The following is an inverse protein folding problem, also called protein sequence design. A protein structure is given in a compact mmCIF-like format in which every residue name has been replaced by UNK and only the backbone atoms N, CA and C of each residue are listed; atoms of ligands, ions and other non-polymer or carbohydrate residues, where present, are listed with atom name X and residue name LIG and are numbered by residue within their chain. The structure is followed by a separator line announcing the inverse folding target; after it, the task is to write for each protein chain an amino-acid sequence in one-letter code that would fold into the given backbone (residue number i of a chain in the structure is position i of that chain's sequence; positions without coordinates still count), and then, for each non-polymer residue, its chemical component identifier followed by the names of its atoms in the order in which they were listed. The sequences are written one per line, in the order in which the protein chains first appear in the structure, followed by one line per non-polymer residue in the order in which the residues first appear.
data_IF_574268895719
#
_entry.id   IF_574268895719
#
_cell.length_a   1.000
_cell.length_b   1.000
_cell.length_c   1.000
_cell.angle_alpha   90.00
_cell.angle_beta   90.00
_cell.angle_gamma   90.00
#
_symmetry.space_group_name_H-M   'P 1'
#
loop_
_entity.id
_entity.type
_entity.pdbx_description
1 polymer ?
#
# COMPACT_ATOMS: atom_id res chain seq x y z
N UNK A 1 -15.75 22.30 11.50
CA UNK A 1 -17.33 22.25 12.60
C UNK A 1 -17.75 20.58 13.18
N UNK A 2 -18.28 19.89 11.80
CA UNK A 2 -18.69 18.91 12.77
C UNK A 2 -17.57 17.24 13.42
N UNK A 3 -16.33 17.86 13.10
CA UNK A 3 -15.02 17.45 13.45
C UNK A 3 -15.00 17.70 14.40
N UNK A 4 -14.90 19.48 14.79
CA UNK A 4 -14.69 20.10 16.09
C UNK A 4 -15.64 19.05 17.21
N UNK A 5 -16.75 19.56 16.72
CA UNK A 5 -17.85 18.90 17.94
C UNK A 5 -17.50 17.14 18.21
N UNK A 6 -17.16 16.53 17.21
CA UNK A 6 -16.89 14.89 17.52
C UNK A 6 -15.74 15.01 18.58
N UNK A 7 -14.36 15.68 18.16
CA UNK A 7 -13.22 15.69 18.95
C UNK A 7 -13.76 16.54 20.13
N UNK A 8 -14.44 17.34 20.34
CA UNK A 8 -15.25 17.97 22.23
C UNK A 8 -15.66 17.11 22.45
N UNK A 9 -16.15 16.46 22.37
CA UNK A 9 -16.99 15.17 22.82
C UNK A 9 -16.32 13.91 23.54
N UNK A 10 -15.81 13.44 22.38
CA UNK A 10 -15.16 12.24 22.33
C UNK A 10 -13.49 11.95 22.52
N UNK A 11 -13.07 13.76 22.43
CA UNK A 11 -11.43 13.31 22.03
C UNK A 11 -10.82 13.00 21.54
N UNK A 12 -11.47 11.93 20.51
CA UNK A 12 -11.23 11.66 19.01
C UNK A 12 -11.26 12.55 17.75
N UNK A 13 -10.40 12.44 16.97
CA UNK A 13 -10.59 13.56 15.38
C UNK A 13 -12.07 12.79 14.95
N UNK A 14 -12.76 13.90 13.95
CA UNK A 14 -13.75 13.03 13.24
C UNK A 14 -13.53 12.82 12.10
N UNK A 15 -14.29 12.44 11.48
CA UNK A 15 -13.78 11.67 9.88
C UNK A 15 -14.67 13.08 8.99
N UNK A 16 -15.16 13.96 8.99
CA UNK A 16 -15.81 14.86 7.72
C UNK A 16 -15.03 15.43 6.99
N UNK A 17 -13.31 15.41 7.33
CA UNK A 17 -12.30 15.95 6.42
C UNK A 17 -11.62 14.98 5.55
N UNK A 18 -12.17 13.60 5.81
CA UNK A 18 -11.55 12.72 5.29
C UNK A 18 -11.51 12.12 3.60
N UNK A 19 -11.04 11.76 3.35
CA UNK A 19 -11.22 11.20 2.10
C UNK A 19 -11.02 10.10 1.26
N UNK A 20 -11.69 9.45 1.01
CA UNK A 20 -11.68 8.43 0.17
C UNK A 20 -10.75 7.82 -1.44
N UNK A 21 -9.64 7.32 -1.54
CA UNK A 21 -9.21 6.97 -2.51
C UNK A 21 -9.98 5.93 -3.17
N UNK A 22 -10.47 5.77 -4.13
CA UNK A 22 -10.94 4.06 -4.50
C UNK A 22 -10.62 3.99 -6.47
N UNK A 23 -10.80 2.99 -6.75
CA UNK A 23 -10.62 2.77 -8.31
C UNK A 23 -11.73 2.30 -8.77
N UNK A 24 -12.33 3.26 -9.78
CA UNK A 24 -13.47 2.97 -10.78
C UNK A 24 -13.12 2.14 -12.05
N UNK A 25 -13.88 1.38 -12.64
CA UNK A 25 -13.86 1.02 -14.10
C UNK A 25 -14.69 1.72 -15.32
N UNK A 26 -13.79 2.21 -16.33
CA UNK A 26 -13.94 3.43 -17.24
C UNK A 26 -13.51 2.30 -18.77
N UNK A 27 -14.79 1.78 -18.70
CA UNK A 27 -14.54 0.85 -20.42
C UNK A 27 -13.24 -0.21 -19.62
N UNK A 28 -12.48 -0.15 -20.75
CA UNK A 28 -11.15 -1.15 -20.66
C UNK A 28 -10.41 -0.71 -19.47
N UNK A 29 -10.05 0.79 -18.81
CA UNK A 29 -9.30 1.33 -18.17
C UNK A 29 -9.99 0.88 -16.35
N UNK A 30 -8.88 1.05 -15.55
CA UNK A 30 -9.01 1.43 -14.21
C UNK A 30 -8.51 2.66 -13.49
N UNK A 31 -9.52 3.53 -13.34
CA UNK A 31 -8.79 4.87 -12.53
C UNK A 31 -8.77 4.93 -11.28
N UNK A 32 -8.16 5.90 -10.71
CA UNK A 32 -8.26 6.74 -9.52
C UNK A 32 -8.78 7.97 -9.39
N UNK A 33 -9.63 7.37 -8.74
CA UNK A 33 -10.46 8.62 -7.70
C UNK A 33 -10.58 8.99 -6.49
N UNK A 34 -10.73 10.56 -6.06
CA UNK A 34 -10.91 10.91 -4.74
C UNK A 34 -12.11 11.25 -4.23
N UNK A 35 -13.11 10.76 -3.23
CA UNK A 35 -14.18 11.51 -2.82
C UNK A 35 -14.42 12.19 -1.02
N UNK A 36 -14.67 13.01 -0.96
CA UNK A 36 -15.38 12.98 0.28
C UNK A 36 -16.23 11.70 1.06
N UNK A 37 -15.13 11.32 2.56
CA UNK A 37 -16.46 10.38 3.11
C UNK A 37 -17.39 9.79 3.12
N UNK A 38 -18.29 10.89 2.22
CA UNK A 38 -19.53 10.90 2.75
C UNK A 38 -20.42 10.70 0.68
N UNK A 39 -19.42 10.40 0.38
CA UNK A 39 -19.42 10.17 -0.97
C UNK A 39 -19.65 11.36 -1.95
N UNK A 40 -19.51 12.68 -1.41
CA UNK A 40 -19.70 14.36 -2.37
C UNK A 40 -18.41 14.55 -3.49
N UNK A 41 -18.19 14.92 -3.66
CA UNK A 41 -16.98 15.64 -4.88
C UNK A 41 -15.94 14.64 -5.27
N UNK A 42 -16.88 13.57 -6.16
CA UNK A 42 -15.55 12.06 -6.63
C UNK A 42 -14.76 13.30 -7.50
N UNK A 43 -13.68 13.50 -8.00
CA UNK A 43 -12.68 13.68 -8.54
C UNK A 43 -11.94 12.65 -8.96
N UNK A 44 -11.24 12.70 -10.04
CA UNK A 44 -10.43 11.93 -11.46
C UNK A 44 -9.23 12.17 -11.01
N UNK A 45 -8.67 11.43 -10.89
CA UNK A 45 -7.20 11.36 -11.00
C UNK A 45 -5.79 10.94 -11.18
N UNK A 46 -6.50 10.14 -11.96
CA UNK A 46 -5.47 9.55 -13.70
C UNK A 46 -6.51 9.06 -14.70
N UNK A 47 -6.03 9.54 -15.89
CA UNK A 47 -6.75 9.61 -17.39
C UNK A 47 -6.08 8.95 -18.20
N UNK A 48 -5.61 7.95 -18.11
CA UNK A 48 -4.46 7.57 -18.87
C UNK A 48 -4.90 5.89 -19.86
N UNK A 49 -5.76 5.80 -19.49
CA UNK A 49 -6.84 4.23 -19.68
C UNK A 49 -5.54 3.15 -19.49
N UNK A 50 -5.20 3.15 -18.90
CA UNK A 50 -4.38 1.71 -18.14
C UNK A 50 -5.17 1.51 -16.49
N UNK A 51 -5.04 0.46 -16.66
CA UNK A 51 -4.89 -0.43 -14.90
C UNK A 51 -4.36 0.55 -14.01
N UNK A 52 -5.13 1.04 -13.00
CA UNK A 52 -4.23 1.86 -11.90
C UNK A 52 -5.04 1.37 -10.73
N UNK A 53 -4.17 0.90 -9.74
CA UNK A 53 -4.66 -0.24 -8.66
C UNK A 53 -4.15 -0.17 -7.79
N UNK A 54 -4.48 -0.63 -6.45
CA UNK A 54 -4.09 -0.39 -5.10
C UNK A 54 -3.86 0.43 -4.61
N UNK A 55 -4.45 1.79 -4.84
CA UNK A 55 -4.21 3.53 -4.05
C UNK A 55 -3.83 3.03 -2.48
N UNK A 56 -2.92 3.62 -2.29
CA UNK A 56 -2.77 4.00 -0.74
C UNK A 56 -2.02 5.36 -0.49
N UNK A 57 -2.48 5.89 0.85
CA UNK A 57 -2.05 7.01 1.66
C UNK A 57 -1.31 7.56 1.71
N UNK A 58 0.04 8.69 1.63
CA UNK A 58 1.10 8.68 2.24
C UNK A 58 0.60 9.19 3.74
N UNK A 59 1.55 9.24 4.95
CA UNK A 59 0.81 9.66 6.27
C UNK A 59 0.70 11.18 6.15
N UNK A 60 1.14 11.85 5.29
CA UNK A 60 1.14 13.07 5.30
C UNK A 60 -0.32 13.86 4.67
N UNK A 61 -0.75 12.55 3.78
CA UNK A 61 -2.36 12.85 2.94
C UNK A 61 -1.96 13.84 1.89
N UNK A 62 -0.82 14.03 1.46
CA UNK A 62 -0.14 15.34 0.30
C UNK A 62 0.00 13.69 -1.40
N UNK A 63 -0.05 12.78 -0.85
CA UNK A 63 0.30 11.72 -2.14
C UNK A 63 -0.88 9.99 -1.77
N UNK A 64 -1.00 10.01 -3.72
CA UNK A 64 -1.50 8.40 -3.23
C UNK A 64 -0.28 7.93 -3.91
N UNK A 65 0.41 6.65 -3.51
CA UNK A 65 1.08 5.22 -4.48
C UNK A 65 -0.16 4.07 -4.90
N UNK A 66 0.24 4.42 -5.85
CA UNK A 66 -0.40 2.45 -6.72
C UNK A 66 0.36 2.13 -7.65
N UNK A 67 0.08 0.30 -7.90
CA UNK A 67 0.12 -0.16 -9.13
C UNK A 67 -0.38 0.55 -10.16
N UNK A 68 0.45 0.69 -11.43
CA UNK A 68 0.31 0.84 -13.06
C UNK A 68 0.60 0.19 -13.59
N UNK A 69 0.06 -0.38 -14.62
CA UNK A 69 0.04 -1.52 -16.12
C UNK A 69 -0.10 -0.60 -17.00
N UNK A 70 0.62 0.49 -16.73
CA UNK A 70 1.39 1.64 -18.09
C UNK A 70 2.03 0.70 -19.26
N UNK A 71 2.82 -0.38 -18.54
CA UNK A 71 3.77 -1.31 -19.74
C UNK A 71 2.73 -2.63 -19.67
N UNK A 72 2.78 -2.91 -20.50
CA UNK A 72 1.93 -4.61 -20.96
C UNK A 72 2.66 -5.27 -20.38
N UNK A 73 3.81 -5.39 -20.10
CA UNK A 73 4.72 -6.38 -19.40
C UNK A 73 5.32 -5.99 -18.24
N UNK A 74 4.48 -5.30 -17.80
CA UNK A 74 5.46 -5.32 -16.32
C UNK A 74 4.37 -4.29 -15.85
N UNK A 75 4.79 -4.09 -14.02
CA UNK A 75 3.78 -3.41 -12.91
C UNK A 75 4.32 -2.52 -12.57
N UNK A 76 4.44 -1.31 -12.49
CA UNK A 76 5.04 -0.15 -12.06
C UNK A 76 4.59 0.47 -10.59
N UNK A 77 5.21 1.25 -10.06
CA UNK A 77 4.57 1.81 -8.77
C UNK A 77 4.73 3.53 -9.13
N UNK A 78 3.80 4.49 -9.24
CA UNK A 78 3.67 5.50 -9.46
C UNK A 78 3.11 6.16 -8.15
N UNK A 79 3.53 7.16 -8.11
CA UNK A 79 2.94 8.49 -6.72
C UNK A 79 2.45 9.68 -7.93
N UNK A 80 1.34 10.23 -6.71
CA UNK A 80 0.21 11.52 -7.66
C UNK A 80 0.39 12.15 -6.57
N UNK A 81 0.80 13.62 -6.72
CA UNK A 81 0.77 14.57 -5.59
C UNK A 81 -0.94 15.14 -5.94
N UNK A 82 -1.73 15.18 -4.95
CA UNK A 82 -2.93 15.74 -4.71
C UNK A 82 -3.41 16.90 -5.12
N UNK A 83 -2.72 18.00 -4.95
CA UNK A 83 -2.61 19.23 -4.76
C UNK A 83 -2.54 19.80 -6.47
N UNK A 84 -1.28 18.85 -6.99
CA UNK A 84 -1.15 19.33 -8.21
C UNK A 84 -1.68 18.88 -9.56
N UNK A 85 -2.03 17.10 -8.83
CA UNK A 85 -2.14 16.24 -9.78
C UNK A 85 -0.58 15.37 -10.50
N UNK A 86 0.70 16.22 -9.68
CA UNK A 86 2.11 15.45 -10.63
C UNK A 86 2.41 13.86 -10.25
N UNK A 87 2.26 13.41 -11.50
CA UNK A 87 2.80 12.29 -11.19
C UNK A 87 3.95 11.36 -11.70
N UNK A 88 4.86 10.76 -10.87
CA UNK A 88 6.00 9.81 -11.33
C UNK A 88 6.19 8.82 -10.52
N UNK A 89 7.25 8.12 -11.15
CA UNK A 89 7.87 6.79 -11.41
C UNK A 89 8.65 6.21 -10.03
N UNK A 90 7.85 5.80 -9.29
CA UNK A 90 9.01 5.51 -7.72
C UNK A 90 9.79 3.78 -8.13
N UNK A 91 9.23 3.00 -8.74
CA UNK A 91 9.40 1.83 -9.29
C UNK A 91 9.19 1.08 -10.72
N UNK A 92 10.15 0.90 -10.99
CA UNK A 92 9.87 0.45 -12.75
C UNK A 92 11.05 -0.41 -12.71
N UNK A 93 11.56 -1.97 -12.28
CA UNK A 93 12.66 -2.83 -11.92
C UNK A 93 12.02 -4.00 -13.27
N UNK A 94 11.25 -3.67 -14.07
CA UNK A 94 10.77 -4.88 -14.03
C UNK A 94 10.16 -5.74 -13.48
N UNK A 95 9.38 -6.86 -14.37
CA UNK A 95 8.89 -7.94 -13.55
C UNK A 95 7.23 -7.14 -12.99
N UNK A 96 6.94 -8.07 -11.89
CA UNK A 96 5.70 -7.53 -10.86
C UNK A 96 5.87 -6.51 -9.33
N UNK A 97 5.47 -5.24 -10.06
CA UNK A 97 5.45 -4.29 -8.56
C UNK A 97 4.60 -4.13 -8.07
N UNK A 98 3.96 -4.43 -7.16
CA UNK A 98 2.64 -4.37 -6.85
C UNK A 98 2.29 -3.94 -5.25
N UNK A 99 1.36 -3.78 -4.61
CA UNK A 99 0.89 -3.52 -3.12
C UNK A 99 1.86 -2.46 -2.18
N UNK A 100 2.39 -1.37 -3.03
CA UNK A 100 2.83 -0.33 -2.33
C UNK A 100 1.97 0.43 -0.98
N UNK A 101 2.81 0.23 0.20
CA UNK A 101 2.57 0.90 1.44
C UNK A 101 3.35 2.13 1.92
N UNK A 102 3.18 2.70 2.56
CA UNK A 102 4.36 4.15 3.26
C UNK A 102 3.99 3.03 4.57
N UNK A 103 5.28 3.62 4.97
CA UNK A 103 5.96 3.25 6.57
C UNK A 103 4.90 4.32 7.31
N UNK A 104 4.45 4.07 8.42
CA UNK A 104 3.95 5.62 9.28
C UNK A 104 4.34 6.86 9.01
N UNK A 105 6.03 6.70 9.36
CA UNK A 105 6.64 8.31 9.33
C UNK A 105 6.71 8.97 7.71
N UNK A 106 6.04 8.01 7.21
CA UNK A 106 6.40 8.49 5.76
C UNK A 106 8.06 8.18 4.76
N UNK A 107 9.07 7.62 4.91
CA UNK A 107 10.17 7.72 4.90
C UNK A 107 10.52 6.72 3.96
N UNK A 108 9.67 5.45 4.04
CA UNK A 108 9.83 4.17 3.74
C UNK A 108 8.21 3.78 2.82
N UNK A 109 8.73 3.12 1.91
CA UNK A 109 7.52 2.39 0.90
C UNK A 109 8.23 1.13 1.03
N UNK A 110 7.13 -0.11 1.80
CA UNK A 110 7.38 -1.64 1.46
C UNK A 110 6.49 -1.97 -0.10
N UNK A 111 6.75 -2.77 -0.37
CA UNK A 111 6.30 -3.35 -1.60
C UNK A 111 6.46 -5.31 -1.92
N UNK A 112 5.84 -5.27 -3.28
CA UNK A 112 5.88 -6.38 -3.76
C UNK A 112 6.68 -6.46 -5.28
N UNK A 113 8.05 -7.03 -5.17
CA UNK A 113 8.29 -7.15 -6.47
C UNK A 113 9.06 -8.56 -6.97
N UNK A 114 9.08 -8.93 -8.35
CA UNK A 114 9.34 -9.86 -8.61
C UNK A 114 10.92 -10.17 -10.36
N UNK A 115 11.33 -8.73 -9.58
CA UNK A 115 11.76 -8.69 -10.39
C UNK A 115 13.33 -8.86 -10.57
N UNK A 116 13.69 -9.78 -9.18
CA UNK A 116 14.72 -10.86 -8.46
C UNK A 116 14.29 -12.49 -9.44
N UNK A 117 12.78 -12.79 -9.56
CA UNK A 117 12.48 -14.22 -10.02
C UNK A 117 11.25 -14.18 -9.40
N UNK A 118 10.85 -14.89 -8.16
CA UNK A 118 9.75 -14.91 -7.57
C UNK A 118 9.70 -13.34 -7.15
N UNK A 119 8.18 -13.75 -6.43
CA UNK A 119 7.70 -12.17 -5.56
C UNK A 119 8.38 -11.91 -4.10
N UNK A 120 8.83 -11.00 -3.98
CA UNK A 120 9.80 -10.95 -2.54
C UNK A 120 9.34 -9.61 -1.99
N UNK A 121 9.29 -9.26 -0.60
CA UNK A 121 9.04 -7.73 -0.04
C UNK A 121 10.57 -7.01 -0.15
N UNK A 122 10.14 -5.95 -0.68
CA UNK A 122 11.17 -4.54 -0.77
C UNK A 122 10.78 -3.74 -0.15
N UNK A 123 11.52 -2.74 0.53
CA UNK A 123 11.80 -1.34 0.61
C UNK A 123 12.82 -0.18 0.20
N UNK A 124 11.74 0.59 -0.04
CA UNK A 124 12.09 2.01 -1.09
C UNK A 124 12.34 2.95 0.13
N UNK A 125 13.46 3.25 0.54
CA UNK A 125 13.99 4.84 1.05
C UNK A 125 13.15 5.91 0.15
N UNK A 126 12.37 6.92 0.72
CA UNK A 126 11.65 7.48 -0.52
C UNK A 126 12.39 8.95 -0.34
N UNK A 127 13.59 9.25 0.30
CA UNK A 127 14.34 10.58 0.13
C UNK A 127 15.74 9.75 -0.39
N UNK A 128 16.17 8.95 -0.29
CA UNK A 128 17.09 8.33 -1.11
C UNK A 128 17.19 7.43 -2.18
N UNK A 129 16.20 6.79 -2.23
CA UNK A 129 15.75 5.85 -3.34
C UNK A 129 16.45 4.86 -3.40
N UNK A 130 17.20 4.61 -2.15
CA UNK A 130 17.75 2.91 -2.15
C UNK A 130 16.87 2.54 -1.77
N UNK A 131 17.37 0.91 -2.25
CA UNK A 131 16.04 -0.11 -2.28
C UNK A 131 16.52 -1.50 -1.24
N UNK A 132 16.12 -1.74 -0.63
CA UNK A 132 16.47 -3.01 0.31
C UNK A 132 15.67 -4.11 0.22
N UNK A 133 16.27 -4.99 -0.43
CA UNK A 133 15.36 -6.48 -0.23
C UNK A 133 14.73 -7.21 0.90
N UNK A 134 13.69 -7.08 1.15
CA UNK A 134 13.86 -7.65 2.89
C UNK A 134 12.85 -9.19 3.31
N UNK A 135 13.23 -9.96 2.13
CA UNK A 135 12.73 -11.63 1.76
C UNK A 135 13.46 -11.68 0.82
N UNK A 136 13.81 -13.35 1.14
CA UNK A 136 14.21 -14.10 0.13
C UNK A 136 13.78 -15.34 0.45
N UNK A 137 13.03 -16.18 -0.28
CA UNK A 137 12.50 -17.21 0.09
C UNK A 137 12.01 -18.01 -1.20
N UNK A 138 12.02 -19.34 -1.62
CA UNK A 138 11.47 -19.72 -2.75
C UNK A 138 9.88 -19.64 -2.87
N UNK A 139 9.02 -19.58 -1.95
CA UNK A 139 7.67 -18.70 -2.19
C UNK A 139 7.87 -17.42 -2.28
N UNK A 140 6.21 -17.22 -2.82
CA UNK A 140 5.89 -15.08 -3.26
C UNK A 140 5.59 -14.88 -1.69
N UNK A 141 5.89 -13.59 -1.18
CA UNK A 141 5.57 -12.23 -0.43
C UNK A 141 5.14 -11.51 -0.61
N UNK A 142 3.68 -11.32 -0.47
CA UNK A 142 3.12 -10.29 -1.41
C UNK A 142 1.98 -10.20 0.17
N UNK A 143 1.99 -8.49 -0.42
CA UNK A 143 0.71 -7.46 0.14
C UNK A 143 1.12 -7.35 2.05
N UNK A 144 2.56 -6.59 1.87
CA UNK A 144 3.01 -6.14 3.03
C UNK A 144 1.92 -5.07 3.19
N UNK A 145 1.92 -4.69 5.14
CA UNK A 145 0.99 -3.87 6.37
C UNK A 145 2.20 -3.35 7.02
N UNK A 146 2.51 -2.09 7.40
CA UNK A 146 2.90 -1.79 8.49
C UNK A 146 2.41 -1.60 9.68
N UNK A 147 2.91 -2.22 11.06
CA UNK A 147 2.69 -1.54 11.64
C UNK A 147 2.42 -0.50 12.29
N UNK A 148 1.65 0.31 13.57
CA UNK A 148 1.88 1.78 13.65
C UNK A 148 2.69 2.38 14.11
N UNK A 149 3.75 1.32 14.74
CA UNK A 149 4.89 1.83 14.99
C UNK A 149 6.00 1.95 14.44
N UNK A 150 5.94 1.45 13.12
CA UNK A 150 6.94 1.31 12.00
C UNK A 150 8.06 0.40 11.96
N UNK A 151 7.86 -0.76 12.82
CA UNK A 151 8.64 -1.81 13.84
C UNK A 151 9.00 -3.09 13.09
N UNK A 152 7.67 -3.30 12.65
CA UNK A 152 6.94 -4.45 11.97
C UNK A 152 6.53 -4.54 11.02
N UNK A 153 6.17 -5.41 10.24
CA UNK A 153 5.88 -5.79 8.46
C UNK A 153 4.83 -7.12 8.99
N UNK A 154 3.53 -7.08 8.62
CA UNK A 154 2.51 -8.24 8.73
C UNK A 154 2.91 -8.07 6.80
N UNK A 155 2.84 -9.96 6.28
CA UNK A 155 2.36 -9.74 4.74
C UNK A 155 1.99 -11.29 4.48
N UNK A 156 1.56 -11.55 3.49
CA UNK A 156 1.07 -13.18 2.75
C UNK A 156 2.20 -13.60 1.91
N UNK A 157 2.50 -14.72 2.66
CA UNK A 157 3.30 -15.97 2.43
C UNK A 157 3.22 -17.36 2.01
N UNK A 158 3.26 -18.02 1.14
CA UNK A 158 3.20 -18.97 0.55
C UNK A 158 3.64 -20.44 0.99
N UNK A 159 4.98 -19.84 1.69
CA UNK A 159 6.23 -20.67 2.39
C UNK A 159 5.59 -21.82 2.80
N UNK A 160 4.42 -21.53 3.59
CA UNK A 160 3.84 -22.85 4.49
C UNK A 160 2.83 -24.12 3.63
N UNK A 161 2.86 -23.60 2.46
CA UNK A 161 2.09 -24.94 1.02
C UNK A 161 0.88 -24.01 0.35
N UNK A 162 0.35 -22.71 0.99
CA UNK A 162 -0.74 -22.54 0.66
C UNK A 162 -0.45 -20.53 1.73
N UNK A 163 -1.08 -20.11 0.95
CA UNK A 163 -1.67 -18.47 1.82
C UNK A 163 -1.44 -18.05 2.92
N UNK A 164 -0.75 -17.87 4.03
CA UNK A 164 -0.99 -17.19 5.19
C UNK A 164 -0.09 -16.32 5.61
N UNK A 165 -0.29 -15.83 6.74
CA UNK A 165 -0.31 -14.45 7.37
C UNK A 165 1.39 -14.39 8.18
N UNK A 166 2.47 -14.21 7.39
CA UNK A 166 3.52 -13.77 8.74
C UNK A 166 4.17 -12.57 9.32
N UNK A 167 4.87 -12.48 10.07
CA UNK A 167 5.19 -11.45 10.40
C UNK A 167 6.40 -11.08 10.45
N UNK A 168 7.42 -10.12 10.63
CA UNK A 168 8.69 -9.26 10.43
C UNK A 168 9.24 -8.20 10.91
N UNK A 169 10.18 -8.45 11.51
CA UNK A 169 10.58 -7.07 11.43
C UNK A 169 10.81 -6.07 10.40
N UNK A 170 11.09 -4.48 10.78
CA UNK A 170 11.21 -3.45 9.56
C UNK A 170 12.68 -3.99 8.60
N UNK A 171 13.46 -4.46 9.28
CA UNK A 171 14.49 -4.72 8.89
C UNK A 171 14.89 -5.94 7.98
N UNK A 172 13.71 -6.69 7.96
CA UNK A 172 13.78 -8.62 7.36
C UNK A 172 13.90 -9.24 8.05
N UNK A 173 14.21 -9.39 9.02
CA UNK A 173 14.90 -10.49 10.30
C UNK A 173 13.41 -10.76 10.86
N UNK A 174 13.42 -11.95 11.84
CA UNK A 174 12.74 -12.34 13.05
C UNK A 174 11.02 -13.10 11.94
N UNK A 175 11.81 -13.39 10.57
CA UNK A 175 10.26 -13.90 10.64
C UNK A 175 9.47 -15.11 11.07
N UNK A 176 7.79 -14.92 11.20
CA UNK A 176 7.64 -15.93 11.67
C UNK A 176 5.94 -16.03 11.20
N UNK A 177 5.39 -17.02 10.90
CA UNK A 177 3.66 -17.09 11.09
C UNK A 177 2.82 -16.69 11.97
N UNK A 178 1.70 -16.55 11.92
CA UNK A 178 0.54 -15.93 12.79
C UNK A 178 -0.45 -16.64 12.42
N UNK A 179 -1.37 -17.15 11.30
CA UNK A 179 -1.71 -17.58 11.06
C UNK A 179 -1.75 -19.54 10.93
N UNK A 180 -2.96 -20.09 11.32
CA UNK A 180 -2.57 -21.62 11.84
C UNK A 180 -3.52 -22.30 11.57
N UNK A 181 -5.13 -21.63 11.33
CA UNK A 181 -6.13 -22.06 11.00
C UNK A 181 -6.98 -21.45 9.14
N UNK A 182 -7.31 -22.42 8.96
CA UNK A 182 -7.83 -22.48 7.40
C UNK A 182 -6.66 -22.42 6.12
N UNK A 183 -6.98 -22.93 4.76
CA UNK A 183 -5.85 -22.75 3.94
C UNK A 183 -5.53 -21.85 2.97
N UNK A 184 -6.21 -20.85 3.09
CA UNK A 184 -5.97 -19.44 2.36
C UNK A 184 -6.54 -18.47 3.64
N UNK A 185 -5.12 -17.54 4.03
CA UNK A 185 -5.14 -16.19 4.92
C UNK A 185 -4.41 -15.38 4.19
N UNK A 186 -4.66 -13.99 3.32
CA UNK A 186 -3.85 -12.83 2.51
C UNK A 186 -4.63 -11.69 2.85
N UNK A 187 -3.52 -10.78 2.29
CA UNK A 187 -4.10 -9.51 2.59
C UNK A 187 -4.59 -9.11 3.75
N UNK A 188 -3.22 -8.98 4.82
CA UNK A 188 -3.20 -8.67 6.37
C UNK A 188 -3.10 -7.14 6.39
N UNK A 189 -4.02 -6.45 6.99
CA UNK A 189 -3.76 -5.22 7.49
C UNK A 189 -3.65 -4.89 9.22
N UNK A 190 -2.74 -4.01 9.50
CA UNK A 190 -2.70 -3.57 10.67
C UNK A 190 -4.18 -2.77 11.16
N UNK A 191 -4.39 -3.02 12.50
CA UNK A 191 -5.16 -1.50 13.43
C UNK A 191 -4.35 -0.57 13.37
N UNK A 192 -5.18 0.51 12.63
CA UNK A 192 -3.75 2.05 12.97
C UNK A 192 -3.86 1.87 14.17
N UNK A 193 -4.38 2.06 15.28
CA UNK A 193 -4.13 2.03 16.90
C UNK A 193 -3.18 0.98 17.41
N UNK A 194 -3.09 0.00 16.72
CA UNK A 194 -2.00 -0.88 17.14
C UNK A 194 -2.44 -1.96 18.56
N UNK A 195 -3.46 -1.83 18.86
CA UNK A 195 -4.03 -2.17 20.22
C UNK A 195 -5.21 -3.20 20.06
N UNK A 196 -5.44 -3.89 18.95
CA UNK A 196 -6.67 -4.64 18.55
C UNK A 196 -6.12 -5.53 17.41
#
# INVERSE_FOLDING_TARGET
FADELVFRYTGEPGIARTKIAYVSELGTARELFVMDYDGYDPRQLTADGFLNLMPRWSPDRRFLVFTTYRNRNTQDIDMIELATGKRWTLVAQGGLNITPVFSPDGNSLAYSSSHEGNAELYRLDTKTKAVQRLTTHAAGDLSPSWSPSGRELVFTSDRSGGPQIFLMSADGSNVRRLTFEGDYNAAPAWSPRGNW
#
